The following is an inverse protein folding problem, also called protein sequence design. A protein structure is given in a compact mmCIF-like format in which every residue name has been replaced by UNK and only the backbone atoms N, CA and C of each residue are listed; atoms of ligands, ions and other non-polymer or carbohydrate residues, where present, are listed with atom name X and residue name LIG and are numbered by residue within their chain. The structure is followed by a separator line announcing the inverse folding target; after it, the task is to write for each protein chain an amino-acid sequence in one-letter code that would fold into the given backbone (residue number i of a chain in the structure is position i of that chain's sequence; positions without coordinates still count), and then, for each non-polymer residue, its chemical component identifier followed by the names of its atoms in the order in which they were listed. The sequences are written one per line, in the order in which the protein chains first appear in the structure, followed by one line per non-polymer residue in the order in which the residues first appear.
data_IF_528383026140
#
_entry.id   IF_528383026140
#
_cell.length_a   1.000
_cell.length_b   1.000
_cell.length_c   1.000
_cell.angle_alpha   90.00
_cell.angle_beta   90.00
_cell.angle_gamma   90.00
#
_symmetry.space_group_name_H-M   'P 1'
#
loop_
_entity.id
_entity.type
_entity.pdbx_description
1 polymer ?
#
# COMPACT_ATOMS: atom_id res chain seq x y z
N UNK A 1 89.59 18.89 -23.37
CA UNK A 1 88.29 18.04 -23.14
C UNK A 1 88.12 18.13 -21.52
N UNK A 2 86.87 18.62 -21.83
CA UNK A 2 86.70 18.56 -20.15
C UNK A 2 84.96 18.96 -20.18
N UNK A 3 83.79 17.85 -19.96
CA UNK A 3 82.44 18.24 -20.04
C UNK A 3 82.21 19.66 -18.87
N UNK A 4 80.87 19.87 -19.12
CA UNK A 4 80.01 20.06 -18.44
C UNK A 4 78.39 20.51 -18.76
N UNK A 5 77.32 19.57 -19.03
CA UNK A 5 75.84 19.80 -18.23
C UNK A 5 75.23 21.12 -18.86
N UNK A 6 74.01 20.83 -19.56
CA UNK A 6 72.70 21.44 -19.10
C UNK A 6 72.09 20.96 -17.85
N UNK A 7 71.79 22.41 -17.13
CA UNK A 7 71.09 22.62 -16.36
C UNK A 7 69.31 22.97 -16.78
N UNK A 8 68.40 21.80 -16.81
CA UNK A 8 67.39 21.98 -17.03
C UNK A 8 66.82 22.42 -15.20
N UNK A 9 65.85 23.22 -15.24
CA UNK A 9 65.05 23.64 -14.07
C UNK A 9 63.88 24.53 -14.30
N UNK A 10 63.01 23.09 -14.70
CA UNK A 10 61.16 23.68 -14.62
C UNK A 10 60.50 23.84 -13.51
N UNK A 11 60.04 25.50 -13.11
CA UNK A 11 59.62 25.75 -11.64
C UNK A 11 58.50 26.49 -11.69
N UNK A 12 57.43 25.86 -12.03
CA UNK A 12 55.78 26.94 -11.82
C UNK A 12 54.90 25.77 -11.41
N UNK A 13 54.50 25.56 -10.33
CA UNK A 13 52.90 24.92 -9.90
C UNK A 13 53.05 24.99 -8.53
N UNK A 14 52.46 26.79 -7.48
CA UNK A 14 52.15 26.40 -6.60
C UNK A 14 50.18 26.81 -6.56
N UNK A 15 50.12 27.00 -7.61
CA UNK A 15 48.52 27.61 -7.60
C UNK A 15 47.32 27.02 -7.94
N UNK A 16 47.77 25.62 -8.68
CA UNK A 16 46.91 24.46 -8.62
C UNK A 16 46.33 23.64 -7.35
N UNK A 17 46.75 23.68 -6.22
CA UNK A 17 46.46 22.91 -4.95
C UNK A 17 45.63 24.55 -4.26
N UNK A 18 46.29 25.54 -3.87
CA UNK A 18 45.00 26.26 -3.75
C UNK A 18 44.01 26.46 -4.52
N UNK A 19 44.11 26.35 -5.74
CA UNK A 19 42.46 25.89 -6.22
C UNK A 19 41.71 25.19 -5.76
N UNK A 20 41.98 24.01 -5.82
CA UNK A 20 41.25 22.67 -5.70
C UNK A 20 40.66 22.64 -4.13
N UNK A 21 41.82 23.71 -3.01
CA UNK A 21 41.30 23.63 -1.72
C UNK A 21 40.31 24.41 -1.34
N UNK A 22 40.02 25.57 -2.44
CA UNK A 22 38.94 26.39 -2.28
C UNK A 22 37.84 26.32 -3.09
N UNK A 23 37.57 25.14 -4.14
CA UNK A 23 36.80 24.68 -4.75
C UNK A 23 36.03 23.31 -4.29
N UNK A 24 37.02 22.54 -2.80
CA UNK A 24 36.71 21.79 -2.15
C UNK A 24 35.79 22.41 -0.71
N UNK A 25 36.20 23.03 -0.63
CA UNK A 25 35.78 24.09 0.82
C UNK A 25 33.86 25.06 0.23
N UNK A 26 34.42 25.33 -0.65
CA UNK A 26 33.23 25.72 -1.56
C UNK A 26 32.13 24.92 -2.15
N UNK A 27 32.41 23.60 -1.93
CA UNK A 27 31.70 22.97 -2.26
C UNK A 27 30.82 22.15 -1.18
N UNK A 28 31.95 21.88 0.22
CA UNK A 28 31.48 21.66 1.34
C UNK A 28 30.42 22.66 2.20
N UNK A 29 30.60 23.91 1.73
CA UNK A 29 29.97 24.93 2.26
C UNK A 29 28.41 24.92 1.52
N UNK A 30 28.44 24.53 0.17
CA UNK A 30 27.41 24.03 -0.54
C UNK A 30 26.59 23.34 -0.35
N UNK A 31 26.91 22.36 0.04
CA UNK A 31 26.47 20.91 0.66
C UNK A 31 24.62 20.98 1.42
N UNK A 32 25.05 21.90 2.50
CA UNK A 32 24.25 22.06 3.51
C UNK A 32 23.07 23.11 2.67
N UNK A 33 23.15 23.67 1.98
CA UNK A 33 22.11 24.72 1.22
C UNK A 33 21.29 23.54 0.25
N UNK A 34 21.71 22.64 -0.22
CA UNK A 34 20.93 21.53 -1.23
C UNK A 34 20.35 20.76 -0.13
N UNK A 35 20.55 20.40 1.26
CA UNK A 35 19.18 19.41 2.07
C UNK A 35 18.64 20.79 1.91
N UNK A 36 17.33 19.81 1.52
CA UNK A 36 15.86 20.22 1.66
C UNK A 36 15.45 20.14 3.37
N UNK A 37 15.03 21.14 3.69
CA UNK A 37 14.70 22.11 4.94
C UNK A 37 13.29 20.71 5.65
N UNK A 38 12.54 20.70 5.09
CA UNK A 38 11.78 19.71 5.08
C UNK A 38 11.98 17.93 3.75
N UNK A 39 11.72 16.75 5.50
CA UNK A 39 11.68 15.84 4.50
C UNK A 39 10.51 14.89 4.92
N UNK A 40 9.55 14.56 4.13
CA UNK A 40 8.34 13.52 4.06
C UNK A 40 8.45 12.55 3.19
N UNK A 41 8.80 11.22 3.94
CA UNK A 41 8.67 10.02 3.38
C UNK A 41 7.51 9.21 3.87
N UNK A 42 6.94 8.62 3.07
CA UNK A 42 5.35 8.02 3.24
C UNK A 42 6.03 6.16 2.37
N UNK A 43 5.80 4.66 2.98
CA UNK A 43 6.32 3.89 2.43
C UNK A 43 5.42 2.96 3.33
N UNK A 44 4.31 2.44 2.44
CA UNK A 44 3.34 1.45 2.48
C UNK A 44 3.37 0.99 1.16
N UNK A 45 2.26 -0.67 2.12
CA UNK A 45 2.63 -2.05 1.93
C UNK A 45 1.13 -2.66 1.99
N UNK A 46 0.29 -3.10 0.65
CA UNK A 46 -0.54 -4.18 0.93
C UNK A 46 -0.54 -5.03 0.56
N UNK A 47 -1.31 -5.64 1.45
CA UNK A 47 -1.54 -6.92 1.57
C UNK A 47 -2.49 -8.02 0.78
N UNK A 48 -2.49 -9.18 0.46
CA UNK A 48 -3.57 -9.78 -0.17
C UNK A 48 -5.18 -9.91 0.41
N UNK A 49 -4.64 -9.72 1.99
CA UNK A 49 -6.07 -9.86 2.59
C UNK A 49 -6.85 -8.20 3.16
N UNK A 50 -6.06 -7.08 1.97
CA UNK A 50 -6.58 -5.48 1.92
C UNK A 50 -6.27 -5.10 2.95
N UNK A 51 -5.07 -5.44 3.85
CA UNK A 51 -4.56 -4.77 4.85
C UNK A 51 -3.08 -3.70 4.52
N UNK A 52 -3.41 -2.88 5.08
CA UNK A 52 -2.31 -1.86 4.92
C UNK A 52 -0.99 -1.60 6.00
N UNK A 53 -0.25 -1.30 6.04
CA UNK A 53 0.76 -0.92 7.08
C UNK A 53 1.76 -0.54 6.36
N UNK A 54 2.49 0.09 7.03
CA UNK A 54 3.78 0.76 6.60
C UNK A 54 4.47 2.05 7.96
N UNK A 55 5.28 3.33 7.17
CA UNK A 55 5.43 4.16 7.72
C UNK A 55 5.64 5.39 7.25
N UNK A 56 5.35 6.32 7.99
CA UNK A 56 5.64 8.08 7.47
C UNK A 56 6.48 8.47 8.05
N UNK A 57 7.40 9.21 8.04
CA UNK A 57 8.47 9.68 8.51
C UNK A 57 8.28 11.29 8.24
N UNK A 58 8.11 12.03 9.03
CA UNK A 58 8.09 13.21 8.46
C UNK A 58 9.34 14.72 9.29
N UNK A 59 9.97 15.10 8.84
CA UNK A 59 11.18 15.27 9.39
C UNK A 59 12.32 16.57 8.83
N UNK A 60 12.21 17.21 9.83
CA UNK A 60 12.91 18.73 9.18
C UNK A 60 14.15 18.99 10.07
N UNK A 61 15.23 20.11 9.28
CA UNK A 61 16.72 20.33 10.05
C UNK A 61 16.28 21.60 11.00
N UNK A 62 16.51 20.96 12.60
CA UNK A 62 15.85 22.03 13.25
C UNK A 62 16.23 23.41 13.47
N UNK A 63 15.83 24.27 13.90
CA UNK A 63 16.38 25.85 14.04
C UNK A 63 17.41 26.09 14.76
N UNK A 64 17.06 25.24 16.25
CA UNK A 64 17.53 25.11 17.41
C UNK A 64 17.62 23.72 17.92
N UNK A 65 18.80 23.65 18.90
CA UNK A 65 18.84 22.61 19.64
C UNK A 65 17.23 22.36 20.80
N UNK A 66 16.46 22.80 20.75
CA UNK A 66 15.16 22.54 21.24
C UNK A 66 13.93 22.34 20.78
N UNK A 67 14.29 22.78 19.08
CA UNK A 67 14.03 22.18 18.52
C UNK A 67 12.96 20.68 18.13
N UNK A 68 12.26 20.05 18.41
CA UNK A 68 11.82 18.63 18.31
C UNK A 68 11.31 18.00 16.67
N UNK A 69 11.33 19.42 16.13
CA UNK A 69 10.28 19.26 14.30
C UNK A 69 8.97 18.91 14.65
N UNK A 70 8.50 18.54 13.12
CA UNK A 70 7.20 17.94 13.16
C UNK A 70 6.52 16.91 13.94
N UNK A 71 5.77 17.02 14.99
CA UNK A 71 5.03 15.93 15.65
C UNK A 71 3.64 15.69 14.95
N UNK A 72 3.51 14.07 14.36
CA UNK A 72 2.58 13.62 14.16
C UNK A 72 1.45 12.99 15.23
N UNK A 73 0.17 13.35 15.45
CA UNK A 73 -0.45 12.93 16.60
C UNK A 73 -1.63 11.68 15.99
N UNK A 74 -1.76 10.73 16.36
CA UNK A 74 -2.33 9.66 15.86
C UNK A 74 -4.09 9.98 16.00
N UNK A 75 -5.38 9.84 15.17
CA UNK A 75 -6.58 9.91 16.01
C UNK A 75 -6.83 8.98 16.55
N UNK A 76 -7.58 9.36 17.69
CA UNK A 76 -7.87 8.25 18.67
C UNK A 76 -8.74 6.61 18.26
N UNK A 77 -9.14 6.64 16.90
CA UNK A 77 -9.82 5.28 16.24
C UNK A 77 -8.13 4.53 15.91
N UNK A 78 -7.25 5.39 15.64
CA UNK A 78 -6.35 3.73 15.51
C UNK A 78 -5.17 4.10 15.99
N UNK A 79 -5.19 4.17 17.45
CA UNK A 79 -4.63 4.50 18.39
C UNK A 79 -3.71 3.28 18.33
N UNK A 80 -4.19 1.77 18.69
CA UNK A 80 -3.92 0.76 18.87
C UNK A 80 -3.18 -0.03 17.88
N UNK A 81 -3.10 0.78 16.86
CA UNK A 81 -2.52 0.22 15.31
C UNK A 81 -1.23 1.06 14.73
N UNK A 82 -1.21 2.03 15.70
CA UNK A 82 -0.34 2.99 15.00
C UNK A 82 0.63 3.43 16.25
N UNK A 83 1.91 3.46 15.70
CA UNK A 83 3.22 3.45 16.70
C UNK A 83 3.76 5.17 16.39
N UNK A 84 4.01 6.02 17.27
CA UNK A 84 4.56 7.29 17.02
C UNK A 84 6.15 6.80 18.10
N UNK A 85 7.02 7.89 17.46
CA UNK A 85 8.39 7.26 17.57
C UNK A 85 8.81 8.93 17.48
N UNK A 86 10.09 9.38 18.34
CA UNK A 86 10.68 10.53 17.51
C UNK A 86 11.87 10.08 16.54
N UNK A 87 11.99 10.69 15.64
CA UNK A 87 12.86 10.47 14.40
C UNK A 87 14.01 11.36 14.57
N UNK A 88 15.15 10.68 14.71
CA UNK A 88 16.39 11.54 14.88
C UNK A 88 17.85 11.10 14.29
N UNK A 89 17.51 11.37 12.45
CA UNK A 89 18.79 11.04 11.89
C UNK A 89 19.24 11.78 10.59
N UNK A 90 20.51 11.69 10.64
CA UNK A 90 21.33 12.36 9.34
C UNK A 90 21.01 14.33 9.40
N UNK A 91 20.88 14.60 10.76
CA UNK A 91 21.04 15.80 11.02
C UNK A 91 19.42 16.72 11.05
N UNK A 92 18.27 15.43 10.80
CA UNK A 92 16.80 15.82 10.72
C UNK A 92 16.14 15.62 12.20
N UNK A 93 15.25 16.08 12.62
CA UNK A 93 14.39 15.82 13.93
C UNK A 93 13.22 15.80 13.25
N UNK A 94 12.02 15.11 13.94
CA UNK A 94 10.88 14.72 13.60
C UNK A 94 10.23 14.08 14.27
N UNK A 95 8.98 13.28 13.49
CA UNK A 95 7.98 12.21 13.80
C UNK A 95 8.44 10.90 12.70
N UNK A 96 8.15 9.92 13.64
CA UNK A 96 8.36 8.39 12.55
C UNK A 96 7.02 7.82 13.24
N UNK A 97 6.24 7.45 12.09
CA UNK A 97 5.32 6.48 12.71
C UNK A 97 5.24 5.59 11.83
N UNK A 98 4.75 4.17 12.36
CA UNK A 98 4.65 3.04 12.07
C UNK A 98 3.05 2.64 12.23
N UNK A 99 2.28 2.01 11.61
CA UNK A 99 1.28 1.41 11.36
C UNK A 99 0.77 -0.04 10.66
N UNK A 100 -0.05 -0.63 11.34
CA UNK A 100 -0.06 -2.17 10.85
C UNK A 100 -1.56 -2.62 10.69
N UNK A 101 -1.72 -3.26 9.76
CA UNK A 101 -3.14 -4.03 9.79
C UNK A 101 -4.37 -3.11 9.98
N UNK A 102 -4.18 -1.79 9.14
CA UNK A 102 -4.94 -0.84 8.61
C UNK A 102 -5.88 -1.17 7.91
N UNK A 103 -7.66 -1.24 7.45
CA UNK A 103 -8.24 -1.51 6.52
C UNK A 103 -7.86 -0.11 4.90
N UNK A 104 -8.24 -0.26 4.30
CA UNK A 104 -8.38 0.35 3.03
C UNK A 104 -9.04 1.89 3.54
N UNK A 105 -10.55 1.97 4.34
CA UNK A 105 -11.25 3.24 5.04
C UNK A 105 -10.84 3.65 6.22
N UNK A 106 -9.46 3.06 6.93
CA UNK A 106 -9.00 3.75 8.22
C UNK A 106 -7.68 4.39 7.33
N UNK A 107 -6.75 3.88 6.21
CA UNK A 107 -5.94 4.73 5.55
C UNK A 107 -6.34 6.03 5.11
N UNK A 108 -7.78 6.09 4.80
CA UNK A 108 -8.43 7.84 4.67
C UNK A 108 -8.01 8.69 5.81
N UNK A 109 -8.28 7.94 7.22
CA UNK A 109 -7.81 8.59 8.36
C UNK A 109 -6.61 8.99 8.69
N UNK A 110 -5.61 8.58 8.03
CA UNK A 110 -4.07 8.76 8.40
C UNK A 110 -3.87 10.06 7.62
N UNK A 111 -4.69 10.45 7.05
CA UNK A 111 -4.48 11.65 5.90
C UNK A 111 -4.99 12.65 7.32
N UNK A 112 -6.07 12.72 8.26
CA UNK A 112 -5.55 13.47 8.87
C UNK A 112 -5.06 13.39 10.32
N UNK A 113 -4.32 12.64 10.66
CA UNK A 113 -2.64 13.40 11.33
C UNK A 113 -1.57 14.26 10.79
N UNK A 114 -1.90 14.80 9.67
CA UNK A 114 -0.76 15.78 8.81
C UNK A 114 -0.84 17.19 9.36
N UNK A 115 0.12 18.06 9.82
CA UNK A 115 0.53 18.76 10.95
C UNK A 115 -0.24 19.88 10.26
N UNK A 116 -0.41 20.69 10.54
CA UNK A 116 -1.01 22.27 9.94
C UNK A 116 -0.32 22.96 9.03
N UNK A 117 1.29 22.42 9.13
CA UNK A 117 1.57 23.02 8.43
C UNK A 117 2.47 22.40 6.82
N UNK A 118 1.96 21.09 6.58
CA UNK A 118 2.53 20.40 5.38
C UNK A 118 1.65 19.85 4.52
N UNK A 119 0.74 20.79 4.19
CA UNK A 119 -0.19 20.83 3.00
C UNK A 119 -1.71 19.39 3.33
N UNK A 120 -2.50 19.66 2.77
CA UNK A 120 -3.46 18.55 2.39
C UNK A 120 -3.27 17.43 2.05
N UNK A 121 -3.23 16.13 2.69
CA UNK A 121 -3.25 15.19 1.46
C UNK A 121 -4.37 14.45 2.45
N UNK A 122 -5.23 13.32 0.61
CA UNK A 122 -6.28 13.03 0.88
C UNK A 122 -5.73 11.55 0.50
N UNK A 123 -5.79 10.83 0.31
CA UNK A 123 -5.77 8.87 0.09
C UNK A 123 -6.62 8.37 0.32
N UNK A 124 -7.26 7.59 -0.51
CA UNK A 124 -8.21 6.55 -1.24
C UNK A 124 -7.69 5.25 -1.49
N UNK A 125 -7.88 4.21 -0.80
CA UNK A 125 -7.74 3.36 -1.93
C UNK A 125 -9.13 2.53 -1.60
N UNK A 126 -9.91 1.69 -2.64
CA UNK A 126 -11.05 1.13 -2.91
C UNK A 126 -10.91 -0.21 -3.50
N UNK A 127 -11.74 -0.80 -3.30
CA UNK A 127 -11.75 -2.33 -3.87
C UNK A 127 -12.89 -2.19 -4.79
N UNK A 128 -13.14 -2.92 -6.26
CA UNK A 128 -14.02 -3.22 -7.15
C UNK A 128 -13.95 -4.74 -8.04
N UNK A 129 -14.56 -5.70 -7.01
CA UNK A 129 -14.04 -6.93 -7.19
C UNK A 129 -12.68 -7.12 -7.19
N UNK A 130 -11.64 -7.90 -8.11
CA UNK A 130 -10.94 -8.13 -7.93
C UNK A 130 -9.50 -6.70 -8.59
N UNK A 131 -10.34 -6.34 -8.86
CA UNK A 131 -9.07 -4.31 -8.92
C UNK A 131 -9.32 -3.95 -7.58
N UNK A 132 -7.98 -3.53 -7.35
CA UNK A 132 -8.10 -2.39 -6.36
C UNK A 132 -7.28 -1.31 -7.15
N UNK A 133 -8.06 0.23 -6.65
CA UNK A 133 -7.48 1.41 -7.01
C UNK A 133 -6.82 2.33 -6.31
N UNK A 134 -5.89 2.83 -6.56
CA UNK A 134 -5.46 3.91 -5.40
C UNK A 134 -5.44 5.54 -6.14
N UNK A 135 -6.22 6.16 -5.17
CA UNK A 135 -6.28 7.73 -5.79
C UNK A 135 -5.95 8.10 -4.63
N UNK A 136 -5.45 9.41 -4.89
CA UNK A 136 -5.05 10.27 -3.75
C UNK A 136 -4.54 12.22 -4.47
N UNK A 137 -4.69 12.90 -3.84
CA UNK A 137 -4.11 14.57 -4.07
C UNK A 137 -3.85 14.81 -2.53
N UNK A 138 -2.14 15.64 -3.00
CA UNK A 138 -1.41 15.78 -2.22
C UNK A 138 -2.33 17.81 -2.45
N UNK A 139 -2.15 18.85 -1.72
CA UNK A 139 -2.06 20.40 -1.70
C UNK A 139 -0.84 20.47 -1.09
N UNK A 140 0.05 21.31 -1.95
CA UNK A 140 1.52 21.19 -1.45
C UNK A 140 2.08 22.85 -1.36
N UNK A 141 1.05 23.83 -1.80
CA UNK A 141 1.06 25.15 -2.46
C UNK A 141 1.36 25.86 -1.02
N UNK A 142 1.01 25.41 0.46
CA UNK A 142 1.37 26.27 1.32
C UNK A 142 2.93 26.05 1.91
N UNK A 143 3.76 24.85 1.41
CA UNK A 143 5.12 24.53 1.21
C UNK A 143 5.93 25.26 0.06
N UNK A 144 7.42 25.67 0.92
CA UNK A 144 7.99 26.62 0.03
C UNK A 144 8.59 25.49 -1.11
N UNK A 145 8.56 25.84 -2.16
CA UNK A 145 9.05 25.04 -3.36
C UNK A 145 10.50 24.80 -3.34
N UNK A 146 11.50 25.34 -2.39
CA UNK A 146 12.81 25.10 -2.40
C UNK A 146 12.86 24.01 -1.01
N UNK A 147 13.34 23.09 -1.16
CA UNK A 147 13.78 22.51 -0.12
C UNK A 147 12.71 21.43 0.68
N UNK A 148 11.75 21.21 0.05
CA UNK A 148 11.00 20.12 0.75
C UNK A 148 11.16 18.93 -0.49
N UNK A 149 11.73 17.67 0.05
CA UNK A 149 11.28 16.90 -0.57
C UNK A 149 9.90 15.31 -0.11
N UNK A 150 9.35 15.35 -0.16
CA UNK A 150 7.89 14.50 -0.25
C UNK A 150 8.10 13.47 -1.63
N UNK A 151 8.05 12.32 -0.46
CA UNK A 151 8.37 11.23 -1.27
C UNK A 151 6.94 10.10 -1.07
N UNK A 152 6.71 9.31 -1.39
CA UNK A 152 5.28 8.69 -1.58
C UNK A 152 5.00 7.27 -2.36
N UNK A 153 5.67 6.09 -1.65
CA UNK A 153 5.80 4.66 -2.08
C UNK A 153 4.75 3.75 -1.71
N UNK A 154 4.55 3.55 -2.38
CA UNK A 154 3.16 1.81 -2.07
C UNK A 154 4.04 0.70 -2.92
N UNK A 155 4.27 -0.22 -2.36
CA UNK A 155 3.87 -1.99 -2.85
C UNK A 155 2.60 -2.53 -2.61
N UNK A 156 2.58 -3.32 -3.59
CA UNK A 156 1.03 -4.07 -4.06
C UNK A 156 1.44 -5.53 -3.67
N UNK A 157 0.04 -6.94 -3.57
CA UNK A 157 0.97 -7.86 -3.38
C UNK A 157 0.18 -8.64 -4.80
N UNK A 158 0.57 -8.10 -5.80
CA UNK A 158 -0.01 -7.96 -6.86
C UNK A 158 1.06 -7.11 -8.13
N UNK A 159 1.29 -7.49 -9.72
CA UNK A 159 1.87 -6.99 -10.38
C UNK A 159 0.47 -5.56 -10.48
N UNK A 160 1.43 -4.04 -10.76
CA UNK A 160 0.67 -3.20 -10.99
C UNK A 160 0.17 -2.85 -12.16
N UNK A 161 -1.09 -2.91 -12.78
CA UNK A 161 -1.67 -2.58 -14.19
C UNK A 161 -1.51 -1.13 -14.92
N UNK A 162 -2.18 -0.52 -14.15
CA UNK A 162 -1.76 1.17 -14.52
C UNK A 162 -1.76 2.22 -12.95
N UNK A 163 -0.42 3.46 -13.80
CA UNK A 163 -0.54 4.23 -12.47
C UNK A 163 0.27 5.47 -13.30
N UNK A 164 0.38 6.18 -12.67
CA UNK A 164 0.55 7.74 -13.11
C UNK A 164 2.16 8.23 -12.33
N UNK A 165 2.80 7.14 -11.89
CA UNK A 165 3.87 7.25 -10.30
C UNK A 165 4.78 6.32 -11.08
N UNK A 166 6.13 6.54 -10.86
CA UNK A 166 7.29 5.83 -11.59
C UNK A 166 7.22 3.88 -11.14
N UNK A 167 7.47 3.37 -11.72
CA UNK A 167 7.25 1.79 -11.39
C UNK A 167 8.73 1.64 -10.93
N UNK A 168 8.93 1.09 -9.48
CA UNK A 168 10.03 0.45 -9.30
C UNK A 168 9.67 -1.45 -9.06
N UNK A 169 10.59 -1.94 -9.88
CA UNK A 169 9.81 -3.32 -10.18
C UNK A 169 8.50 -3.62 -10.58
N UNK A 170 7.81 -4.85 -10.41
CA UNK A 170 6.33 -5.10 -10.42
C UNK A 170 5.54 -5.10 -9.89
N UNK A 171 6.00 -4.43 -8.51
CA UNK A 171 4.54 -4.28 -7.70
C UNK A 171 4.82 -3.43 -6.75
N UNK A 172 6.10 -2.56 -6.77
CA UNK A 172 6.21 -1.29 -6.07
C UNK A 172 5.96 -0.05 -7.21
N UNK A 173 5.49 1.54 -6.73
CA UNK A 173 5.40 2.35 -7.49
C UNK A 173 5.84 3.22 -6.24
N UNK A 174 6.72 4.79 -6.86
CA UNK A 174 6.87 5.82 -6.58
C UNK A 174 6.55 7.09 -6.85
N UNK A 175 5.76 7.76 -6.03
CA UNK A 175 6.02 9.11 -6.47
C UNK A 175 7.10 10.37 -5.63
N UNK A 176 7.28 11.54 -6.65
CA UNK A 176 8.13 12.28 -6.00
C UNK A 176 6.71 13.96 -6.22
N UNK A 177 6.16 14.18 -5.20
CA UNK A 177 5.53 14.94 -5.08
C UNK A 177 6.24 16.61 -4.68
N UNK A 178 6.15 18.15 -5.94
CA UNK A 178 6.77 18.98 -5.93
C UNK A 178 6.36 19.96 -4.74
N UNK A 179 6.98 20.40 -4.04
CA UNK A 179 5.90 21.40 -3.55
C UNK A 179 5.67 22.71 -4.01
N UNK A 180 4.76 23.10 -3.40
CA UNK A 180 4.16 24.66 -4.41
C UNK A 180 3.35 24.22 -5.26
N UNK A 181 2.70 23.11 -5.47
CA UNK A 181 1.76 22.83 -6.13
C UNK A 181 0.60 21.56 -6.21
N UNK A 182 -0.10 21.20 -6.95
CA UNK A 182 -0.87 20.34 -6.28
C UNK A 182 -0.83 18.71 -7.41
N UNK A 183 -0.80 18.04 -6.61
CA UNK A 183 -0.05 16.66 -7.15
C UNK A 183 -0.99 15.72 -6.68
N UNK A 184 -1.50 14.68 -7.92
CA UNK A 184 -1.92 13.71 -7.73
C UNK A 184 -1.19 12.21 -7.86
N UNK A 185 -2.01 11.10 -7.19
CA UNK A 185 -0.91 9.72 -7.22
C UNK A 185 -2.33 8.98 -7.50
N UNK A 186 -2.26 7.64 -8.37
CA UNK A 186 -3.15 7.11 -8.72
C UNK A 186 -2.23 5.80 -9.41
N UNK A 187 -2.91 4.76 -8.99
CA UNK A 187 -2.40 3.05 -9.07
C UNK A 187 -3.43 2.25 -9.21
N UNK A 188 -3.42 1.22 -10.19
CA UNK A 188 -3.94 0.21 -10.08
C UNK A 188 -4.25 -0.75 -10.53
N UNK A 189 -4.57 -1.83 -9.17
CA UNK A 189 -3.62 -2.98 -9.50
C UNK A 189 -4.79 -4.34 -9.08
N UNK A 190 -4.33 -5.37 -9.97
CA UNK A 190 -5.61 -6.23 -9.72
C UNK A 190 -4.81 -7.85 -9.06
N UNK A 191 -5.91 -8.24 -8.29
CA UNK A 191 -5.90 -9.45 -7.17
C UNK A 191 -7.09 -9.67 -6.45
N UNK A 192 -6.76 -10.87 -6.19
CA UNK A 192 -8.64 -12.04 -5.73
C UNK A 192 -8.30 -11.44 -4.86
N UNK A 193 -10.45 -11.07 -4.62
CA UNK A 193 -10.91 -10.53 -3.62
C UNK A 193 -10.99 -11.55 -2.41
N UNK A 194 -10.39 -10.95 -1.31
CA UNK A 194 -10.28 -11.96 -0.08
C UNK A 194 -11.62 -12.48 0.79
N UNK A 195 -12.81 -11.59 0.47
CA UNK A 195 -14.08 -12.24 0.83
C UNK A 195 -14.56 -13.58 -0.03
N UNK A 196 -14.26 -13.54 -1.69
CA UNK A 196 -14.79 -14.94 -2.45
C UNK A 196 -14.32 -16.27 -1.41
N UNK A 197 -12.52 -16.33 -1.39
CA UNK A 197 -12.29 -17.58 -0.52
C UNK A 197 -12.99 -18.10 0.29
N UNK A 198 -13.50 -16.87 1.93
CA UNK A 198 -14.13 -16.74 2.91
C UNK A 198 -15.59 -17.72 2.60
N UNK A 199 -16.30 -16.86 1.49
CA UNK A 199 -17.53 -17.74 1.02
C UNK A 199 -17.35 -19.16 0.16
N UNK A 200 -16.32 -19.44 -0.20
CA UNK A 200 -16.21 -20.63 -0.70
C UNK A 200 -16.36 -21.72 0.17
N UNK A 201 -15.46 -21.36 1.43
CA UNK A 201 -15.14 -22.20 2.46
C UNK A 201 -16.87 -22.44 3.20
N UNK A 202 -17.12 -21.43 3.47
CA UNK A 202 -18.41 -21.84 4.18
C UNK A 202 -19.51 -22.38 3.44
N UNK A 203 -19.55 -21.91 1.99
CA UNK A 203 -20.91 -22.51 1.32
C UNK A 203 -20.33 -24.04 0.68
N UNK A 204 -18.92 -24.46 0.88
CA UNK A 204 -18.97 -25.49 1.21
C UNK A 204 -19.34 -26.55 2.11
N UNK A 205 -18.55 -26.19 3.74
CA UNK A 205 -19.44 -26.34 5.24
C UNK A 205 -20.96 -26.35 4.77
N UNK A 206 -22.13 -25.57 4.24
CA UNK A 206 -23.11 -25.67 4.19
C UNK A 206 -23.63 -26.70 3.30
N UNK A 207 -23.31 -26.84 2.08
CA UNK A 207 -23.38 -27.80 1.09
C UNK A 207 -22.69 -29.14 1.74
N UNK A 208 -22.07 -29.56 2.65
CA UNK A 208 -22.02 -30.46 3.31
C UNK A 208 -22.96 -31.14 3.90
N UNK A 209 -23.32 -29.68 4.90
CA UNK A 209 -24.72 -30.26 6.07
C UNK A 209 -25.78 -30.26 5.78
N UNK A 210 -26.52 -29.34 4.60
CA UNK A 210 -27.45 -29.80 3.98
C UNK A 210 -27.37 -31.36 2.66
N UNK A 211 -26.32 -31.45 2.27
CA UNK A 211 -25.84 -33.06 2.14
C UNK A 211 -26.30 -33.93 2.96
N UNK A 212 -26.27 -33.95 4.13
CA UNK A 212 -26.07 -34.55 5.20
C UNK A 212 -27.52 -34.88 5.57
N UNK A 213 -27.81 -33.67 5.70
CA UNK A 213 -29.66 -33.84 6.46
C UNK A 213 -30.13 -34.95 5.03
N UNK A 214 -30.19 -34.20 3.83
CA UNK A 214 -30.71 -34.45 2.78
C UNK A 214 -30.79 -36.77 2.47
N UNK A 215 -29.38 -36.58 3.71
CA UNK A 215 -29.20 -37.87 3.26
C UNK A 215 -29.63 -38.98 5.02
N UNK A 216 -29.69 -37.78 5.62
CA UNK A 216 -30.22 -38.58 6.67
C UNK A 216 -31.70 -38.97 6.67
N UNK A 217 -32.96 -37.65 5.92
CA UNK A 217 -34.35 -37.93 5.70
C UNK A 217 -34.69 -38.57 5.02
N UNK A 218 -33.62 -38.89 3.74
CA UNK A 218 -33.67 -40.04 2.50
C UNK A 218 -34.03 -41.73 3.32
N UNK A 219 -32.65 -41.54 4.11
CA UNK A 219 -32.60 -42.80 4.92
C UNK A 219 -33.85 -43.14 5.79
N UNK A 220 -34.08 -42.27 6.33
CA UNK A 220 -35.30 -42.54 7.31
C UNK A 220 -36.92 -42.72 5.97
N UNK A 221 -36.73 -41.91 5.33
CA UNK A 221 -37.75 -42.16 4.41
C UNK A 221 -38.00 -43.62 3.80
N UNK A 222 -37.06 -44.26 3.37
CA UNK A 222 -36.24 -45.85 2.78
C UNK A 222 -37.26 -46.69 3.95
N UNK A 223 -36.53 -46.31 5.23
CA UNK A 223 -36.54 -47.45 6.40
C UNK A 223 -38.25 -47.47 6.82
N UNK A 224 -38.95 -46.27 6.67
CA UNK A 224 -40.69 -46.09 6.79
C UNK A 224 -41.61 -46.52 5.61
N UNK A 225 -40.77 -46.29 4.31
CA UNK A 225 -41.58 -47.00 3.16
C UNK A 225 -41.70 -48.56 3.25
N UNK A 226 -42.90 -48.72 4.13
CA UNK A 226 -43.38 -49.68 3.82
C UNK A 226 -43.93 -50.56 2.32
N UNK A 227 -43.42 -51.52 2.33
CA UNK A 227 -43.68 -52.65 0.84
C UNK A 227 -44.86 -53.18 1.32
N UNK A 228 -45.95 -52.70 1.36
CA UNK A 228 -47.29 -53.50 1.00
C UNK A 228 -47.16 -53.24 -0.38
N UNK A 229 -47.39 -54.78 -1.35
CA UNK A 229 -47.90 -54.71 -2.87
C UNK A 229 -49.17 -54.23 -2.90
N UNK A 230 -49.39 -53.53 -4.04
CA UNK A 230 -50.75 -52.96 -4.60
C UNK A 230 -51.00 -54.29 -5.09
N UNK A 231 -52.06 -55.36 -4.34
CA UNK A 231 -53.21 -56.29 -5.14
C UNK A 231 -53.85 -55.81 -5.89
N UNK A 232 -53.14 -56.15 -7.14
CA UNK A 232 -53.80 -55.98 -8.44
C UNK A 232 -55.37 -56.97 -8.09
N UNK A 233 -56.58 -56.65 -8.06
CA UNK A 233 -57.41 -56.69 -8.50
C UNK A 233 -58.06 -57.32 -9.22
N UNK A 234 -58.43 -59.61 -8.95
CA UNK A 234 -58.37 -60.13 -10.65
C UNK A 234 -59.43 -59.27 -11.25
N UNK A 235 -59.25 -59.25 -12.70
CA UNK A 235 -59.95 -58.70 -13.23
C UNK A 235 -61.14 -59.79 -14.05
N UNK A 236 -62.19 -59.61 -13.35
CA UNK A 236 -63.25 -60.13 -13.54
C UNK A 236 -63.59 -60.54 -15.42
N UNK A 237 -63.97 -62.32 -15.35
CA UNK A 237 -64.12 -62.56 -16.84
C UNK A 237 -65.81 -62.37 -16.91
N UNK A 238 -66.19 -61.85 -18.29
CA UNK A 238 -66.57 -62.67 -19.00
C UNK A 238 -68.55 -62.62 -18.76
N UNK A 239 -69.32 -62.03 -19.47
CA UNK A 239 -70.55 -62.59 -20.02
C UNK A 239 -71.39 -62.33 -21.38
N UNK A 240 -71.31 -63.06 -21.83
CA UNK A 240 -71.54 -62.41 -23.31
C UNK A 240 -73.29 -62.16 -23.66
N UNK A 241 -73.25 -60.77 -24.22
CA UNK A 241 -74.58 -61.16 -25.19
C UNK A 241 -74.38 -60.63 -26.66
N UNK A 242 -74.39 -61.83 -27.52
CA UNK A 242 -75.45 -62.52 -28.32
C UNK A 242 -75.79 -61.45 -29.24
N UNK A 243 -75.78 -61.49 -31.00
CA UNK A 243 -76.41 -61.09 -32.23
C UNK A 243 -77.64 -60.62 -32.18
N UNK A 244 -78.10 -59.56 -33.28
CA UNK A 244 -78.92 -59.61 -34.35
C UNK A 244 -79.19 -58.55 -33.79
N UNK A 245 -79.04 -57.46 -34.75
CA UNK A 245 -80.51 -57.05 -36.03
C UNK A 245 -79.57 -56.38 -37.22
#
# INVERSE_FOLDING_TARGET
MTTVQQSTDDTTRPRRRKQLLATTALVLMLVPLLAGCLRVQVSMGVSADDRVSGQIVAAVIPENEADPGPQLVPPTSLAENIRVQEYKKDGYVGSQVFFWDLSFGDVSQLAAMTDEGAGSFQLTLQRSGDTVALDGKADLKALPAQGSDIQFSIAFPARISTTNGNRDGDSRVSWTLPAGEVSTVRAEVNYADPSTRSFAGWAGIMAGLTLGVAIIVGAMAWMVRNRAPVSQAPKSPQSAKSDTH
#
